data_IF_240404014585
#
_entry.id   IF_240404014585
#
_cell.length_a   1.000
_cell.length_b   1.000
_cell.length_c   1.000
_cell.angle_alpha   90.00
_cell.angle_beta   90.00
_cell.angle_gamma   90.00
#
_symmetry.space_group_name_H-M   'P 1'
#
loop_
_entity.id
_entity.type
_entity.pdbx_description
1 polymer ?
#
# COMPACT_ATOMS: atom_id res chain seq x y z
N UNK A 1 -10.78 -17.83 5.73
CA UNK A 1 -10.53 -18.89 6.44
C UNK A 1 -10.75 -17.86 7.81
N UNK A 2 -11.53 -18.68 8.99
CA UNK A 2 -11.21 -17.18 10.08
C UNK A 2 -9.94 -17.73 11.08
N UNK A 3 -9.90 -16.16 11.11
CA UNK A 3 -8.05 -15.80 11.84
C UNK A 3 -7.71 -16.93 12.81
N UNK A 4 -8.72 -17.20 14.05
CA UNK A 4 -8.64 -18.36 14.70
C UNK A 4 -8.26 -19.61 14.04
N UNK A 5 -8.75 -20.07 13.13
CA UNK A 5 -8.23 -21.04 12.58
C UNK A 5 -7.64 -21.21 11.96
N UNK A 6 -6.42 -20.36 11.33
CA UNK A 6 -5.85 -20.11 10.79
C UNK A 6 -4.37 -19.85 12.06
N UNK A 7 -4.88 -19.32 13.22
CA UNK A 7 -4.04 -19.80 14.65
C UNK A 7 -3.74 -21.19 14.76
N UNK A 8 -4.99 -21.51 14.62
CA UNK A 8 -5.34 -23.19 15.54
C UNK A 8 -4.34 -24.02 14.83
N UNK A 9 -4.17 -23.67 13.53
CA UNK A 9 -3.87 -24.92 12.33
C UNK A 9 -2.31 -24.33 11.91
N UNK A 10 -1.77 -23.62 12.29
CA UNK A 10 -0.35 -22.57 12.39
C UNK A 10 0.26 -23.55 13.50
N UNK A 11 -0.12 -23.57 15.05
CA UNK A 11 0.28 -24.18 16.11
C UNK A 11 0.05 -25.35 16.08
N UNK A 12 -1.32 -26.49 15.13
CA UNK A 12 -1.17 -27.69 15.47
C UNK A 12 -0.43 -28.15 14.36
N UNK A 13 0.14 -27.65 13.22
CA UNK A 13 1.67 -27.62 12.47
C UNK A 13 2.92 -27.88 12.95
N UNK A 14 3.21 -26.67 13.51
CA UNK A 14 3.93 -26.62 14.71
C UNK A 14 4.19 -27.68 15.55
N UNK A 15 3.19 -27.91 16.61
CA UNK A 15 3.35 -29.03 17.37
C UNK A 15 3.13 -30.41 16.86
N UNK A 16 3.02 -30.21 15.93
CA UNK A 16 2.84 -31.94 14.81
C UNK A 16 4.38 -32.46 14.41
N UNK A 17 4.75 -31.09 14.01
CA UNK A 17 5.89 -31.16 13.05
C UNK A 17 7.27 -31.38 14.44
N UNK A 18 7.10 -30.81 15.15
CA UNK A 18 8.17 -30.76 16.48
C UNK A 18 7.84 -32.42 17.21
N UNK A 19 6.44 -32.78 17.43
CA UNK A 19 6.25 -34.24 18.01
C UNK A 19 6.89 -35.11 17.53
N UNK A 20 6.99 -34.75 15.93
CA UNK A 20 7.56 -35.70 14.59
C UNK A 20 8.89 -35.91 14.75
N UNK A 21 9.54 -34.23 14.81
CA UNK A 21 11.53 -34.69 15.12
C UNK A 21 11.49 -35.48 16.41
N UNK A 22 10.52 -35.30 17.70
CA UNK A 22 10.72 -35.54 19.39
C UNK A 22 10.78 -37.09 19.33
N UNK A 23 9.39 -37.76 19.08
CA UNK A 23 9.37 -38.83 19.11
C UNK A 23 9.69 -39.60 17.88
N UNK A 24 9.90 -39.16 16.48
CA UNK A 24 10.58 -40.56 15.74
C UNK A 24 11.84 -41.01 16.36
N UNK A 25 12.47 -40.72 16.74
CA UNK A 25 14.09 -41.46 17.66
C UNK A 25 13.70 -42.59 18.64
N UNK A 26 12.25 -42.01 19.09
CA UNK A 26 11.49 -42.79 19.94
C UNK A 26 10.91 -44.34 19.19
N UNK A 27 10.32 -44.17 18.34
CA UNK A 27 9.77 -44.95 17.31
C UNK A 27 10.48 -45.65 16.38
N UNK A 28 11.53 -45.22 16.00
CA UNK A 28 12.17 -45.90 15.44
C UNK A 28 13.66 -46.80 16.01
N UNK A 29 14.24 -45.88 17.01
CA UNK A 29 15.51 -46.48 17.66
C UNK A 29 15.34 -47.07 18.93
N UNK A 30 14.23 -47.33 19.60
CA UNK A 30 13.80 -47.30 20.83
C UNK A 30 14.35 -46.27 22.22
N UNK A 31 13.89 -46.91 23.67
CA UNK A 31 14.45 -45.85 24.28
C UNK A 31 15.59 -45.52 24.92
N UNK A 32 16.79 -46.80 24.54
CA UNK A 32 18.06 -46.20 24.64
C UNK A 32 18.89 -45.99 23.77
N UNK A 33 18.72 -45.38 22.65
CA UNK A 33 18.99 -44.50 21.92
C UNK A 33 18.57 -42.81 21.45
N UNK A 34 17.08 -43.09 22.69
CA UNK A 34 16.08 -41.52 22.58
C UNK A 34 17.29 -40.61 23.13
N UNK A 35 17.14 -41.69 24.82
CA UNK A 35 18.11 -40.40 25.64
C UNK A 35 18.69 -39.44 25.48
N UNK A 36 19.93 -40.21 24.61
CA UNK A 36 21.55 -39.38 24.26
C UNK A 36 20.83 -38.45 23.58
N UNK A 37 19.86 -38.37 22.39
CA UNK A 37 19.56 -37.83 21.30
C UNK A 37 18.70 -36.46 22.26
N UNK A 38 18.04 -36.52 22.87
CA UNK A 38 17.35 -35.88 23.44
C UNK A 38 18.03 -34.53 24.90
N UNK A 39 19.47 -35.51 25.67
CA UNK A 39 20.33 -35.12 26.26
C UNK A 39 21.18 -33.87 25.42
N UNK A 40 21.32 -34.56 23.74
CA UNK A 40 22.25 -33.87 22.94
C UNK A 40 21.73 -32.62 22.64
N UNK A 41 20.36 -33.02 22.25
CA UNK A 41 19.02 -31.97 21.40
C UNK A 41 18.49 -30.91 21.96
N UNK A 42 18.92 -31.18 23.65
CA UNK A 42 17.68 -29.92 24.23
C UNK A 42 18.08 -28.15 23.71
N UNK A 43 19.19 -27.75 23.33
CA UNK A 43 18.97 -26.40 23.04
C UNK A 43 17.50 -26.43 21.75
N UNK A 44 17.51 -27.34 20.93
CA UNK A 44 16.30 -27.02 19.72
C UNK A 44 15.08 -27.43 20.76
N UNK A 45 15.01 -27.85 21.94
CA UNK A 45 13.63 -27.59 22.69
C UNK A 45 13.15 -26.75 23.41
N UNK A 46 14.64 -26.03 23.63
CA UNK A 46 14.48 -24.67 24.05
C UNK A 46 14.14 -23.41 23.26
N UNK A 47 14.82 -23.76 21.65
CA UNK A 47 14.57 -22.62 21.09
C UNK A 47 13.20 -23.19 20.30
N UNK A 48 12.73 -24.09 20.28
CA UNK A 48 10.96 -24.54 19.62
C UNK A 48 10.15 -23.75 20.78
N UNK A 49 10.98 -23.86 22.04
CA UNK A 49 9.57 -23.55 23.19
C UNK A 49 9.71 -22.25 23.10
N UNK A 50 10.88 -21.06 23.18
CA UNK A 50 10.92 -19.96 22.66
C UNK A 50 9.97 -19.09 21.13
N UNK A 51 10.09 -20.01 20.71
CA UNK A 51 9.51 -19.96 19.12
C UNK A 51 8.15 -19.66 19.58
N UNK A 52 7.59 -21.00 20.18
CA UNK A 52 6.33 -21.07 20.28
C UNK A 52 5.64 -20.00 21.51
N UNK A 53 6.15 -20.09 22.51
CA UNK A 53 6.13 -18.29 23.22
C UNK A 53 5.60 -17.22 22.37
N UNK A 54 7.06 -17.12 21.92
CA UNK A 54 6.92 -15.93 20.72
C UNK A 54 5.52 -15.38 20.42
N UNK A 55 5.68 -16.51 19.36
CA UNK A 55 4.77 -16.06 18.14
C UNK A 55 2.44 -16.31 18.92
N UNK A 56 2.86 -17.16 19.99
CA UNK A 56 1.82 -16.69 21.00
C UNK A 56 1.33 -15.54 21.87
N UNK A 57 2.17 -14.85 22.30
CA UNK A 57 2.38 -13.59 23.21
C UNK A 57 2.04 -12.69 21.88
N UNK A 58 3.06 -12.58 20.57
CA UNK A 58 2.46 -11.84 19.46
C UNK A 58 0.80 -11.89 19.20
N UNK A 59 0.13 -12.75 19.13
CA UNK A 59 -1.08 -13.47 18.96
C UNK A 59 -1.84 -12.70 19.93
N UNK A 60 -1.49 -13.29 20.87
CA UNK A 60 -2.37 -12.68 22.10
C UNK A 60 -2.59 -11.25 22.25
N UNK A 61 -1.57 -10.24 22.13
CA UNK A 61 -1.24 -9.35 22.22
C UNK A 61 -2.06 -8.05 20.98
N UNK A 62 -2.28 -8.86 19.57
CA UNK A 62 -3.03 -8.53 18.84
C UNK A 62 -4.46 -9.18 18.28
N UNK A 63 -4.80 -9.83 19.25
CA UNK A 63 -5.65 -10.83 19.17
C UNK A 63 -7.11 -9.82 18.87
N UNK A 64 -7.44 -8.73 19.83
CA UNK A 64 -8.70 -8.19 20.05
C UNK A 64 -8.48 -6.72 18.05
N UNK A 65 -7.35 -6.63 17.44
CA UNK A 65 -6.72 -5.85 16.12
C UNK A 65 -7.50 -6.79 15.24
N UNK A 66 -7.23 -8.14 15.65
CA UNK A 66 -7.38 -9.07 14.32
C UNK A 66 -9.00 -9.92 14.06
N UNK A 67 -9.16 -9.56 15.48
CA UNK A 67 -11.26 -10.20 15.91
C UNK A 67 -11.71 -8.53 14.90
N UNK A 68 -11.62 -7.74 15.08
CA UNK A 68 -11.82 -6.49 14.71
C UNK A 68 -12.00 -6.11 13.30
N UNK A 69 -10.89 -6.62 13.04
CA UNK A 69 -10.39 -6.88 11.37
C UNK A 69 -11.38 -8.02 10.41
N UNK A 70 -11.72 -8.99 10.96
CA UNK A 70 -12.25 -10.56 10.97
C UNK A 70 -13.86 -10.09 10.85
N UNK A 71 -14.60 -9.55 11.80
CA UNK A 71 -15.44 -8.80 12.10
C UNK A 71 -16.13 -7.44 11.44
N UNK A 72 -14.94 -7.15 10.81
CA UNK A 72 -15.40 -5.96 9.74
C UNK A 72 -15.43 -4.34 10.64
N UNK A 73 -15.38 -4.50 11.71
CA UNK A 73 -15.96 -3.35 12.54
C UNK A 73 -14.59 -2.23 12.75
N UNK A 74 -15.11 -1.23 11.51
CA UNK A 74 -14.13 -0.15 11.09
C UNK A 74 -14.74 0.61 12.45
N UNK A 75 -15.60 0.62 13.01
CA UNK A 75 -15.51 2.15 13.88
C UNK A 75 -14.68 1.38 15.30
N UNK A 76 -14.91 0.42 15.77
CA UNK A 76 -14.06 0.04 16.74
C UNK A 76 -12.83 -0.54 16.69
N UNK A 77 -12.47 -0.54 15.48
CA UNK A 77 -11.09 -0.59 15.01
C UNK A 77 -10.27 0.75 14.75
N UNK A 78 -11.01 1.32 14.31
CA UNK A 78 -10.70 3.10 14.10
C UNK A 78 -10.31 3.80 15.97
N UNK A 79 -11.18 3.53 16.75
CA UNK A 79 -10.92 3.73 18.36
C UNK A 79 -9.91 2.80 18.70
N UNK A 80 -9.93 2.22 18.75
CA UNK A 80 -8.27 0.92 19.33
C UNK A 80 -7.04 1.53 18.48
N UNK A 81 -7.01 1.67 17.17
CA UNK A 81 -5.81 2.01 16.52
C UNK A 81 -5.67 3.71 16.63
N UNK A 82 -6.59 4.73 17.40
CA UNK A 82 -6.45 5.34 17.62
C UNK A 82 -5.81 5.71 19.20
N UNK A 83 -6.12 5.30 20.20
CA UNK A 83 -5.96 4.66 21.35
C UNK A 83 -4.40 4.46 21.42
N UNK A 84 -3.87 3.92 20.63
CA UNK A 84 -2.60 3.05 20.26
C UNK A 84 -1.65 4.02 19.95
N UNK A 85 -2.21 4.84 19.03
CA UNK A 85 -1.31 5.93 18.38
C UNK A 85 -1.44 7.15 19.18
N UNK A 86 -2.37 7.58 19.39
CA UNK A 86 -2.61 8.93 20.28
C UNK A 86 -1.81 8.68 21.88
N UNK A 87 -2.44 7.65 22.45
CA UNK A 87 -3.00 7.68 23.70
C UNK A 87 -1.09 6.76 24.08
N UNK A 88 -0.83 6.02 23.21
CA UNK A 88 0.19 5.08 23.87
C UNK A 88 1.49 5.55 23.02
N UNK A 89 1.81 6.78 21.69
CA UNK A 89 2.38 6.91 20.95
C UNK A 89 3.01 6.06 19.81
N UNK A 90 2.60 4.92 19.84
CA UNK A 90 2.71 4.00 18.66
C UNK A 90 2.72 4.44 17.15
N UNK A 91 3.97 4.77 16.94
CA UNK A 91 3.82 5.49 15.64
C UNK A 91 4.59 4.03 14.58
N UNK A 92 4.31 2.75 14.87
CA UNK A 92 4.55 1.78 13.94
C UNK A 92 4.17 2.04 12.73
N UNK A 93 4.82 1.92 11.50
CA UNK A 93 4.21 2.17 10.01
C UNK A 93 2.70 0.52 9.77
N UNK A 94 2.80 -0.07 10.17
CA UNK A 94 1.46 -1.17 10.21
C UNK A 94 0.40 -0.38 11.17
N UNK A 95 0.32 -0.16 12.28
CA UNK A 95 -0.24 0.67 12.80
C UNK A 95 -0.92 2.38 11.85
N UNK A 96 0.32 3.29 11.66
CA UNK A 96 0.06 4.32 11.06
C UNK A 96 -0.94 4.09 10.07
N UNK A 97 -0.49 3.23 9.11
CA UNK A 97 -1.25 2.22 7.65
C UNK A 97 -2.19 2.07 7.86
N UNK A 98 -2.74 1.03 8.85
CA UNK A 98 -4.14 0.62 9.02
C UNK A 98 -5.16 1.74 9.45
N UNK A 99 -4.24 2.36 10.80
CA UNK A 99 -5.26 3.77 11.13
C UNK A 99 -5.60 4.43 9.77
N UNK A 100 -4.49 5.34 8.59
CA UNK A 100 -5.32 5.61 7.25
C UNK A 100 -6.10 4.93 7.10
N UNK A 101 -5.80 3.86 6.65
CA UNK A 101 -6.54 2.89 5.64
C UNK A 101 -8.16 2.73 6.28
N UNK A 102 -8.37 2.84 7.78
CA UNK A 102 -9.88 2.44 7.94
C UNK A 102 -10.20 3.85 8.52
N UNK A 103 -9.86 5.13 8.70
CA UNK A 103 -10.07 6.23 8.73
C UNK A 103 -10.81 6.62 6.94
N UNK A 104 -10.13 6.29 6.08
CA UNK A 104 -10.25 6.01 4.65
C UNK A 104 -11.73 5.86 4.15
N UNK A 105 -11.61 4.20 4.88
CA UNK A 105 -12.73 3.68 4.67
C UNK A 105 -14.25 4.26 4.98
N UNK A 106 -13.60 5.00 6.21
CA UNK A 106 -14.67 5.25 7.31
C UNK A 106 -15.63 6.80 6.61
N UNK A 107 -14.49 7.13 6.05
CA UNK A 107 -15.00 8.52 5.22
C UNK A 107 -14.33 9.85 6.70
N UNK A 108 -13.62 9.42 7.69
CA UNK A 108 -13.14 9.89 8.60
C UNK A 108 -11.38 10.44 8.43
N UNK A 109 -11.55 11.96 7.72
CA UNK A 109 -10.61 12.86 7.54
C UNK A 109 -10.26 13.57 8.67
N UNK A 110 -10.82 13.43 9.64
CA UNK A 110 -10.98 14.61 10.43
C UNK A 110 -9.35 13.22 11.28
N UNK A 111 -9.49 11.95 11.62
CA UNK A 111 -8.77 11.38 12.02
C UNK A 111 -7.41 11.34 11.80
N UNK A 112 -7.54 11.41 9.90
CA UNK A 112 -6.45 11.56 8.88
C UNK A 112 -5.32 12.64 9.27
N UNK A 113 -6.14 13.98 9.61
CA UNK A 113 -5.54 15.05 9.43
C UNK A 113 -5.29 15.42 11.17
N UNK A 114 -5.65 14.94 12.26
CA UNK A 114 -4.89 14.48 13.28
C UNK A 114 -3.91 13.63 13.25
N UNK A 115 -3.78 12.94 12.60
CA UNK A 115 -2.44 11.54 12.41
C UNK A 115 -1.43 12.86 12.14
N UNK A 116 -1.90 13.13 10.68
CA UNK A 116 -0.57 13.89 9.73
C UNK A 116 -0.11 15.21 10.67
N UNK A 117 -0.95 15.61 11.79
CA UNK A 117 -0.21 16.96 12.39
C UNK A 117 0.31 16.34 13.29
N UNK A 118 0.07 15.06 14.51
CA UNK A 118 0.49 14.51 14.64
C UNK A 118 1.98 14.23 14.32
N UNK A 119 2.28 13.36 13.22
CA UNK A 119 3.26 12.82 12.62
C UNK A 119 4.43 13.75 12.58
N UNK A 120 3.75 14.76 12.08
CA UNK A 120 4.81 16.10 11.36
C UNK A 120 4.95 16.40 12.75
N UNK A 121 5.05 16.78 14.24
CA UNK A 121 5.40 17.11 15.36
C UNK A 121 6.42 16.01 15.94
N UNK A 122 5.82 14.59 16.04
CA UNK A 122 6.36 14.07 16.47
C UNK A 122 7.44 12.94 16.09
N UNK A 123 7.00 12.43 14.99
CA UNK A 123 7.65 11.63 13.83
C UNK A 123 7.61 12.17 12.63
N UNK A 124 8.39 13.15 12.33
CA UNK A 124 8.29 13.60 10.73
C UNK A 124 8.98 12.61 9.60
N UNK A 125 9.89 11.85 10.37
CA UNK A 125 9.95 10.64 9.54
C UNK A 125 9.17 9.42 8.95
N UNK A 126 8.13 9.57 9.68
CA UNK A 126 7.31 8.32 9.64
C UNK A 126 6.05 8.94 8.26
N UNK A 127 6.09 9.98 8.62
CA UNK A 127 4.95 10.99 7.68
C UNK A 127 5.91 11.15 6.61
N UNK A 128 7.01 11.24 6.32
CA UNK A 128 8.06 11.08 4.99
C UNK A 128 7.50 10.14 4.53
N UNK A 129 7.69 8.76 5.41
CA UNK A 129 7.88 7.77 4.65
C UNK A 129 6.82 7.15 4.17
N UNK A 130 5.31 7.94 4.82
CA UNK A 130 4.05 7.37 4.30
C UNK A 130 3.00 8.43 3.67
N UNK A 131 4.14 9.15 3.11
CA UNK A 131 3.41 10.94 2.46
C UNK A 131 2.79 10.59 1.25
N UNK A 132 2.48 9.17 0.65
CA UNK A 132 1.94 9.02 -0.50
C UNK A 132 0.38 8.46 0.19
N UNK A 133 0.56 8.25 1.17
CA UNK A 133 -1.24 7.87 1.94
C UNK A 133 -2.03 8.87 2.08
N UNK A 134 -0.89 9.95 2.56
CA UNK A 134 -1.57 11.19 3.27
C UNK A 134 -1.65 11.87 1.98
N UNK A 135 -0.93 12.31 0.85
CA UNK A 135 -1.29 12.94 -0.23
C UNK A 135 -2.34 12.71 -1.07
N UNK A 136 -2.50 11.34 -1.03
CA UNK A 136 -4.06 10.84 -1.44
C UNK A 136 -5.21 11.33 -0.87
N UNK A 137 -5.15 11.16 0.31
CA UNK A 137 -6.52 11.34 1.69
C UNK A 137 -6.47 13.10 1.12
N UNK A 138 -5.24 13.90 1.12
CA UNK A 138 -5.42 15.26 1.12
C UNK A 138 -6.10 16.05 -0.45
N UNK A 139 -5.99 14.72 -1.55
CA UNK A 139 -6.75 15.08 -2.95
C UNK A 139 -7.94 14.84 -2.41
N UNK A 140 -8.36 13.76 -1.82
CA UNK A 140 -9.80 13.44 -1.65
C UNK A 140 -10.72 14.38 -1.08
N UNK A 141 -9.60 15.34 -0.44
CA UNK A 141 -10.78 16.06 0.70
C UNK A 141 -11.19 17.71 -0.69
N UNK A 142 -10.57 17.43 -1.88
CA UNK A 142 -10.44 18.73 -2.82
C UNK A 142 -9.70 19.70 -2.23
N UNK A 143 -9.28 19.80 -0.91
CA UNK A 143 -8.08 21.03 -0.94
C UNK A 143 -7.07 20.52 -1.71
N UNK A 144 -6.91 20.97 -3.29
CA UNK A 144 -5.91 20.92 -4.11
C UNK A 144 -4.73 21.83 -4.27
N UNK A 145 -4.72 23.14 -3.60
CA UNK A 145 -3.64 23.82 -3.03
C UNK A 145 -2.76 23.31 -2.24
N UNK A 146 -3.36 23.41 -0.95
CA UNK A 146 -2.91 22.79 0.05
C UNK A 146 -2.12 21.56 -0.03
N UNK A 147 -2.46 20.02 -0.98
CA UNK A 147 -2.37 19.07 -1.47
C UNK A 147 -0.96 19.28 -2.74
N UNK A 148 -0.83 20.29 -3.22
CA UNK A 148 0.22 20.71 -3.75
C UNK A 148 1.51 20.88 -3.09
N UNK A 149 1.05 21.66 -1.89
CA UNK A 149 2.76 21.97 -0.95
C UNK A 149 2.99 21.22 -0.04
N UNK A 150 2.06 20.12 0.15
CA UNK A 150 2.08 18.87 0.85
C UNK A 150 2.92 17.88 -0.11
N UNK A 151 2.87 17.64 -1.61
CA UNK A 151 3.42 16.64 -2.18
C UNK A 151 4.54 17.43 -2.30
N UNK A 152 4.64 18.53 -2.77
CA UNK A 152 6.14 19.38 -2.89
C UNK A 152 7.02 18.95 -1.80
N UNK A 153 6.91 19.27 -0.69
CA UNK A 153 7.57 18.70 0.27
C UNK A 153 8.53 17.48 0.23
N UNK A 154 7.36 16.54 -0.18
CA UNK A 154 8.54 15.06 -0.44
C UNK A 154 8.80 14.81 -1.97
N UNK A 155 8.59 15.48 -2.63
CA UNK A 155 8.68 15.83 -4.19
C UNK A 155 10.28 15.05 -4.61
N UNK A 156 11.08 15.38 -3.72
CA UNK A 156 12.43 14.54 -3.51
C UNK A 156 12.91 13.17 -3.54
N UNK A 157 11.43 12.61 -3.46
CA UNK A 157 12.13 11.28 -3.31
C UNK A 157 12.47 10.68 -2.22
N UNK A 158 12.88 11.42 -1.27
CA UNK A 158 13.98 11.03 -0.68
C UNK A 158 13.65 10.39 1.35
N UNK A 159 13.49 9.53 1.63
CA UNK A 159 13.22 8.33 2.75
C UNK A 159 11.59 8.59 2.34
N UNK A 160 10.87 8.25 0.90
CA UNK A 160 9.22 8.37 0.83
C UNK A 160 9.49 6.69 0.03
N UNK A 161 8.42 5.91 0.79
CA UNK A 161 8.10 4.67 0.00
C UNK A 161 8.39 4.24 -1.46
N UNK A 162 7.37 5.19 -2.60
CA UNK A 162 6.82 4.99 -3.04
C UNK A 162 7.20 6.47 -4.10
N UNK A 163 8.49 6.80 -4.06
CA UNK A 163 8.85 8.13 -5.00
C UNK A 163 7.84 8.38 -5.83
N UNK A 164 7.94 6.93 -7.33
CA UNK A 164 7.15 7.80 -8.06
C UNK A 164 6.26 8.00 -8.04
N UNK A 165 5.12 7.57 -7.21
CA UNK A 165 3.57 7.48 -6.79
C UNK A 165 4.07 9.11 -5.97
N UNK A 166 4.69 9.65 -5.27
CA UNK A 166 4.54 10.96 -4.85
C UNK A 166 4.86 12.06 -6.09
N UNK A 167 5.62 12.11 -7.23
CA UNK A 167 5.55 12.56 -7.95
C UNK A 167 4.72 12.96 -9.16
N UNK A 168 3.93 11.77 -9.40
CA UNK A 168 2.77 11.47 -9.32
C UNK A 168 1.53 12.33 -8.81
N UNK A 169 1.70 12.44 -8.02
CA UNK A 169 0.23 12.65 -7.06
C UNK A 169 0.47 14.21 -6.91
N UNK A 170 2.15 14.61 -6.98
CA UNK A 170 2.25 16.57 -7.03
C UNK A 170 1.98 16.59 -8.47
N UNK A 171 2.17 15.78 -9.80
CA UNK A 171 1.60 16.18 -10.60
C UNK A 171 0.73 16.13 -10.77
N UNK A 172 -0.47 15.35 -10.72
CA UNK A 172 -1.96 15.52 -10.64
C UNK A 172 -1.94 16.67 -9.89
N UNK A 173 -1.71 17.01 -8.71
CA UNK A 173 -2.66 17.84 -7.69
C UNK A 173 -2.23 19.02 -8.63
N UNK A 174 -0.74 19.45 -9.59
CA UNK A 174 -0.66 20.71 -10.47
C UNK A 174 -1.69 20.67 -11.48
N UNK A 175 -2.15 19.76 -12.22
CA UNK A 175 -3.17 19.59 -13.01
C UNK A 175 -4.75 19.59 -12.96
N UNK A 176 -4.72 19.48 -11.68
CA UNK A 176 -6.11 19.69 -10.93
C UNK A 176 -6.06 21.43 -10.35
N UNK A 177 -5.00 22.09 -10.24
CA UNK A 177 -4.92 23.63 -9.61
C UNK A 177 -4.89 24.72 -11.06
N UNK A 178 -4.90 23.94 -12.48
CA UNK A 178 -4.63 24.40 -13.91
C UNK A 178 -3.70 24.74 -13.93
N UNK A 179 -2.45 24.41 -13.61
CA UNK A 179 -0.77 24.46 -13.44
C UNK A 179 -0.36 23.27 -14.27
N UNK A 180 -1.08 22.78 -14.94
CA UNK A 180 -0.46 21.76 -16.09
C UNK A 180 0.34 21.56 -16.78
N UNK A 181 1.17 22.54 -17.32
CA UNK A 181 3.09 22.76 -17.83
C UNK A 181 3.48 22.55 -16.70
N UNK A 182 3.50 22.49 -15.78
CA UNK A 182 4.51 22.16 -14.51
C UNK A 182 4.34 21.01 -14.28
N UNK A 183 3.49 20.05 -14.71
CA UNK A 183 3.34 18.68 -14.28
C UNK A 183 3.81 17.98 -15.43
N UNK A 184 3.81 18.23 -16.55
CA UNK A 184 4.65 17.87 -18.14
C UNK A 184 6.10 17.10 -17.82
N UNK A 185 7.01 17.78 -17.85
CA UNK A 185 8.15 17.08 -17.14
C UNK A 185 8.33 15.97 -16.16
N UNK A 186 6.76 16.10 -14.94
CA UNK A 186 7.25 15.12 -13.96
C UNK A 186 6.52 13.91 -14.44
N UNK A 187 5.18 13.85 -15.26
CA UNK A 187 4.68 13.13 -15.92
C UNK A 187 5.52 12.17 -17.14
N UNK A 188 6.34 12.86 -17.68
CA UNK A 188 6.76 12.60 -18.76
C UNK A 188 8.16 11.65 -17.97
N UNK A 189 8.68 11.81 -17.42
CA UNK A 189 9.50 10.65 -16.31
C UNK A 189 9.23 9.35 -15.91
N UNK A 190 7.65 9.42 -15.81
CA UNK A 190 6.80 8.28 -14.99
C UNK A 190 6.07 7.77 -16.11
N UNK A 191 6.44 7.62 -17.42
CA UNK A 191 6.46 6.90 -18.43
C UNK A 191 7.32 5.93 -18.60
N UNK A 192 8.44 5.70 -18.23
CA UNK A 192 9.20 5.12 -17.81
C UNK A 192 9.10 3.60 -17.10
N UNK A 193 8.09 4.00 -15.67
CA UNK A 193 7.62 3.40 -14.51
C UNK A 193 7.78 1.91 -14.71
N UNK A 194 7.94 1.12 -14.13
CA UNK A 194 7.99 -0.12 -13.69
C UNK A 194 6.59 -0.40 -13.93
N UNK A 195 5.60 0.24 -12.74
CA UNK A 195 4.37 0.44 -12.29
C UNK A 195 3.60 0.82 -13.31
N UNK A 196 2.99 -0.03 -14.19
CA UNK A 196 2.45 -0.19 -15.63
C UNK A 196 1.25 0.76 -15.31
N UNK A 197 0.33 0.94 -14.25
CA UNK A 197 -0.78 1.30 -13.75
C UNK A 197 -0.52 2.80 -13.94
N UNK A 198 0.86 3.34 -13.11
CA UNK A 198 1.26 4.62 -13.09
C UNK A 198 2.21 4.83 -14.06
N UNK A 199 2.10 4.60 -15.02
CA UNK A 199 2.84 4.64 -16.22
C UNK A 199 1.14 4.71 -17.32
N UNK A 200 0.32 4.23 -17.40
CA UNK A 200 -1.03 4.28 -18.02
C UNK A 200 -1.77 5.85 -17.43
N UNK A 201 -1.68 6.13 -16.29
CA UNK A 201 -2.02 7.09 -15.23
C UNK A 201 -1.51 7.95 -15.71
N UNK A 202 -0.12 8.40 -16.39
CA UNK A 202 1.01 9.11 -16.48
C UNK A 202 1.05 9.61 -18.13
N UNK A 203 0.64 8.61 -18.73
CA UNK A 203 0.30 8.77 -20.02
C UNK A 203 -0.57 9.33 -20.54
N UNK A 204 -2.32 9.23 -20.00
CA UNK A 204 -3.48 9.68 -20.19
C UNK A 204 -3.47 11.10 -19.36
N UNK A 205 -2.98 11.24 -18.05
CA UNK A 205 -2.66 12.85 -17.63
C UNK A 205 -1.87 13.71 -18.43
N UNK A 206 -0.97 13.29 -19.78
CA UNK A 206 0.01 14.19 -20.52
C UNK A 206 -1.07 14.14 -21.89
N UNK A 207 -0.93 13.42 -22.04
CA UNK A 207 -2.50 13.19 -23.88
C UNK A 207 -3.64 14.32 -23.37
N UNK A 208 -4.13 13.43 -22.01
CA UNK A 208 -5.83 14.28 -22.37
C UNK A 208 -6.00 15.38 -21.54
N UNK A 209 -4.81 16.06 -20.70
CA UNK A 209 -4.79 16.94 -19.34
C UNK A 209 -3.81 18.00 -19.70
N UNK A 210 -2.66 17.71 -19.88
CA UNK A 210 -1.17 19.00 -20.11
C UNK A 210 -1.61 19.00 -21.49
N UNK A 211 -1.71 18.09 -22.66
CA UNK A 211 -1.73 18.52 -23.90
C UNK A 211 -2.65 20.06 -24.38
N UNK A 212 -4.19 19.95 -23.70
CA UNK A 212 -4.68 21.08 -24.41
C UNK A 212 -4.15 22.40 -24.01
N UNK A 213 -3.21 22.35 -22.49
CA UNK A 213 -2.83 23.56 -21.40
C UNK A 213 -1.44 23.98 -22.20
N UNK A 214 -0.74 23.44 -22.93
CA UNK A 214 0.37 24.27 -23.46
C UNK A 214 0.33 23.94 -25.34
N UNK A 215 1.43 25.22 -25.51
CA UNK A 215 1.81 25.65 -26.86
C UNK A 215 1.64 24.38 -27.76
N UNK A 216 0.81 24.92 -28.90
CA UNK A 216 0.59 23.78 -30.30
C UNK A 216 1.82 22.62 -30.51
N UNK A 217 3.15 23.52 -30.74
CA UNK A 217 4.02 22.29 -31.17
C UNK A 217 4.21 21.56 -29.88
N UNK A 218 4.44 22.08 -28.71
CA UNK A 218 4.67 21.18 -27.41
C UNK A 218 3.21 20.51 -27.75
N UNK A 219 2.34 20.16 -27.80
CA UNK A 219 0.78 19.72 -27.54
C UNK A 219 0.99 18.48 -28.28
N UNK A 220 1.43 18.75 -29.72
CA UNK A 220 1.07 17.42 -30.70
C UNK A 220 2.60 16.53 -30.49
N UNK A 221 3.22 17.23 -29.51
CA UNK A 221 4.76 16.26 -28.72
C UNK A 221 3.89 15.40 -27.74
N UNK A 222 3.44 16.01 -26.66
CA UNK A 222 2.87 15.31 -25.62
C UNK A 222 1.84 14.26 -26.01
N UNK A 223 0.76 14.31 -26.87
CA UNK A 223 -0.42 13.42 -27.61
C UNK A 223 0.58 12.61 -28.39
N UNK A 224 1.68 12.62 -29.18
CA UNK A 224 2.44 11.37 -29.90
C UNK A 224 3.18 10.79 -28.15
N UNK A 225 4.06 10.49 -27.38
CA UNK A 225 4.05 10.34 -26.50
C UNK A 225 2.91 9.66 -25.48
N UNK A 226 1.98 10.28 -25.17
CA UNK A 226 1.38 9.66 -24.78
C UNK A 226 0.18 8.42 -25.92
N UNK A 227 0.13 8.61 -26.70
CA UNK A 227 -0.23 7.80 -27.49
C UNK A 227 0.96 6.58 -28.18
N UNK A 228 1.98 6.49 -28.44
CA UNK A 228 2.92 5.80 -28.21
C UNK A 228 3.41 4.87 -27.10
N UNK A 229 2.78 5.26 -25.63
CA UNK A 229 2.90 4.77 -25.20
C UNK A 229 1.59 3.69 -24.12
N UNK A 230 1.03 4.69 -24.87
CA UNK A 230 -0.71 3.58 -25.02
C UNK A 230 -0.56 2.23 -26.08
N UNK A 231 0.02 2.77 -26.96
CA UNK A 231 0.07 1.11 -27.87
C UNK A 231 1.25 0.25 -27.37
N UNK A 232 2.09 1.15 -26.80
CA UNK A 232 3.11 -0.09 -25.93
C UNK A 232 2.45 -0.88 -24.88
N UNK A 233 1.65 -0.30 -24.25
CA UNK A 233 0.82 -0.71 -22.92
C UNK A 233 -0.05 -1.35 -23.78
N UNK A 234 -0.85 -1.29 -24.70
CA UNK A 234 -2.15 -2.20 -25.28
C UNK A 234 -1.36 -3.42 -25.91
N UNK A 235 -0.36 -3.39 -26.49
CA UNK A 235 0.17 -4.64 -26.98
C UNK A 235 0.63 -5.12 -26.24
N UNK A 236 1.55 -4.98 -24.63
CA UNK A 236 1.79 -6.20 -23.49
C UNK A 236 1.14 -6.51 -22.65
N UNK A 237 -0.61 -6.35 -22.31
CA UNK A 237 -1.34 -5.92 -21.70
C UNK A 237 -2.93 -6.34 -22.65
N UNK A 238 -3.41 -5.94 -23.55
CA UNK A 238 -4.53 -5.68 -24.00
C UNK A 238 -5.64 -5.93 -23.06
N UNK A 239 -7.33 -5.98 -23.07
CA UNK A 239 -8.30 -5.95 -22.36
C UNK A 239 -7.89 -7.24 -21.17
N UNK A 240 -7.92 -8.28 -21.23
CA UNK A 240 -8.38 -9.08 -20.21
C UNK A 240 -7.16 -8.91 -19.34
N UNK A 241 -5.72 -8.90 -19.73
CA UNK A 241 -4.79 -8.61 -18.97
C UNK A 241 -4.77 -7.36 -17.88
N UNK A 242 -4.93 -6.28 -18.47
CA UNK A 242 -5.60 -4.79 -18.17
C UNK A 242 -5.88 -5.24 -16.97
N UNK A 243 -7.11 -5.21 -16.91
CA UNK A 243 -8.37 -5.71 -16.36
C UNK A 243 -8.04 -5.97 -15.02
N UNK A 244 -6.93 -7.54 -15.17
CA UNK A 244 -6.38 -8.05 -14.07
C UNK A 244 -5.13 -7.09 -13.13
N UNK A 245 -4.25 -6.46 -14.66
CA UNK A 245 -3.14 -5.39 -13.45
C UNK A 245 -3.80 -4.27 -12.73
N UNK A 246 -4.95 -3.76 -13.25
CA UNK A 246 -5.63 -2.59 -12.58
C UNK A 246 -6.49 -3.02 -11.46
N UNK A 247 -7.09 -4.00 -11.57
CA UNK A 247 -7.33 -5.02 -9.71
C UNK A 247 -6.21 -4.86 -9.09
N UNK A 248 -5.14 -5.73 -9.38
CA UNK A 248 -3.86 -5.80 -8.46
C UNK A 248 -3.44 -4.81 -7.65
N UNK A 249 -3.07 -3.43 -8.90
CA UNK A 249 -3.21 -2.21 -8.41
C UNK A 249 -4.19 -1.42 -7.51
N UNK A 250 -5.60 -1.88 -7.50
CA UNK A 250 -6.59 -1.57 -6.24
C UNK A 250 -6.03 -1.96 -5.57
N UNK A 251 -5.08 -3.26 -4.67
CA UNK A 251 -5.17 -3.60 -3.75
C UNK A 251 -4.49 -2.20 -2.65
N UNK A 252 -4.22 -1.65 -3.45
CA UNK A 252 -3.39 -0.33 -2.76
C UNK A 252 -4.31 0.66 -2.79
N UNK A 253 -4.98 0.96 -1.35
CA UNK A 253 -5.73 1.87 -1.04
C UNK A 253 -5.90 3.35 -1.71
N UNK A 254 -4.39 4.21 -1.90
CA UNK A 254 -4.05 5.27 -2.40
C UNK A 254 -5.24 4.94 -4.24
N UNK A 255 -4.67 4.17 -4.63
CA UNK A 255 -4.85 3.78 -6.35
C UNK A 255 -6.12 3.49 -6.13
N UNK A 256 -7.00 2.86 -5.34
CA UNK A 256 -8.41 2.76 -5.08
C UNK A 256 -8.97 4.43 -5.40
N UNK A 257 -8.85 5.47 -4.44
CA UNK A 257 -9.01 6.61 -4.68
C UNK A 257 -8.75 7.04 -5.44
N UNK A 258 -8.03 7.13 -6.59
CA UNK A 258 -7.70 7.24 -7.72
C UNK A 258 -8.54 6.29 -9.38
N UNK A 259 -10.05 5.78 -8.87
CA UNK A 259 -10.73 5.04 -9.61
C UNK A 259 -11.15 4.99 -10.53
N UNK A 260 -11.84 6.68 -10.42
CA UNK A 260 -12.34 7.37 -11.65
C UNK A 260 -11.46 7.71 -12.58
N UNK A 261 -10.18 8.18 -12.26
CA UNK A 261 -9.34 8.25 -13.30
C UNK A 261 -8.43 7.53 -13.83
N UNK A 262 -8.21 6.25 -13.19
CA UNK A 262 -8.05 5.29 -13.63
C UNK A 262 -9.08 4.25 -14.49
N UNK A 263 -10.24 4.48 -14.44
CA UNK A 263 -11.49 3.78 -15.28
C UNK A 263 -11.09 4.72 -16.60
N UNK A 264 -10.99 5.90 -16.90
CA UNK A 264 -11.18 7.54 -17.80
C UNK A 264 -9.53 6.93 -18.63
N UNK A 265 -8.72 6.59 -17.68
CA UNK A 265 -7.23 6.09 -18.29
C UNK A 265 -7.55 4.50 -19.03
N UNK A 266 -7.94 3.96 -18.51
CA UNK A 266 -8.24 2.61 -19.14
C UNK A 266 -9.36 2.52 -20.39
N UNK A 267 -10.01 3.29 -20.17
CA UNK A 267 -11.18 3.19 -21.26
C UNK A 267 -10.13 3.99 -22.58
N UNK A 268 -9.64 5.01 -22.59
CA UNK A 268 -8.67 5.62 -23.15
C UNK A 268 -7.99 4.82 -23.46
N UNK A 269 -7.00 3.76 -23.11
CA UNK A 269 -5.95 2.83 -23.07
C UNK A 269 -6.39 1.44 -24.07
N UNK A 270 -7.70 1.15 -23.37
CA UNK A 270 -8.31 0.55 -24.53
C UNK A 270 -9.16 0.84 -25.97
N UNK A 271 -9.36 2.15 -26.23
CA UNK A 271 -9.95 2.61 -27.46
C UNK A 271 -11.42 2.67 -27.13
N UNK A 272 -12.02 2.53 -26.15
CA UNK A 272 -13.27 2.59 -25.56
C UNK A 272 -13.88 4.29 -24.93
N UNK A 273 -12.92 5.02 -24.50
CA UNK A 273 -13.42 6.17 -24.64
C UNK A 273 -14.64 6.89 -25.26
N UNK A 274 -15.33 7.65 -25.17
CA UNK A 274 -16.00 8.38 -25.78
C UNK A 274 -15.32 9.36 -26.90
N UNK A 275 -15.22 9.59 -27.85
CA UNK A 275 -14.79 10.90 -28.49
C UNK A 275 -14.92 12.28 -28.20
N UNK A 276 -14.18 12.49 -27.29
CA UNK A 276 -14.03 14.29 -26.41
C UNK A 276 -14.68 15.10 -27.76
#
# INVERSE_FOLDING_TARGET
>A
MKFKTIFALFNAILIFSFSFIFFMPFLLLGAEYSMPFWAKNWPLFLFFTAVLIGFNAFFISNWRLFTLLESEDWDALGALLEARVFGKKHYDRRTIRLLVNTALLRGDMGAVEKLEATLSKEKPAALRRDAVLFGAARLLKNETQASVLFLEEFADGKGVENPAWITFYHAFALVLVKRAPEAVARLEALLGSRDTVLASLSAYLLGALCAPAVQPEERDRLVALAEAKRVELFNRFGAIKWAREVERAKNEIHVVILSRILDEASAWLLGTAPAA
#
